data_IF_686826321309
#
_entry.id   IF_686826321309
#
_cell.length_a   1.000
_cell.length_b   1.000
_cell.length_c   1.000
_cell.angle_alpha   90.00
_cell.angle_beta   90.00
_cell.angle_gamma   90.00
#
_symmetry.space_group_name_H-M   'P 1'
#
loop_
_entity.id
_entity.type
_entity.pdbx_description
1 polymer ?
#
# COMPACT_ATOMS: atom_id res chain seq x y z
N UNK A 1 -22.48 -8.29 -2.71
CA UNK A 1 -21.19 -8.61 -3.39
C UNK A 1 -20.18 -9.36 -1.99
N UNK A 2 -19.67 -10.98 -2.35
CA UNK A 2 -18.98 -11.37 -1.15
C UNK A 2 -17.98 -10.36 -0.06
N UNK A 3 -17.49 -9.57 -0.38
CA UNK A 3 -17.00 -8.48 0.38
C UNK A 3 -17.78 -8.13 1.69
N UNK A 4 -19.19 -7.69 1.52
CA UNK A 4 -20.03 -7.30 2.33
C UNK A 4 -20.23 -8.68 3.55
N UNK A 5 -20.52 -10.01 3.02
CA UNK A 5 -20.57 -10.38 3.83
C UNK A 5 -19.39 -10.79 5.00
N UNK A 6 -18.40 -10.32 4.57
CA UNK A 6 -16.64 -11.29 5.94
C UNK A 6 -16.84 -9.95 6.58
N UNK A 7 -17.39 -8.43 6.28
CA UNK A 7 -17.35 -7.79 7.20
C UNK A 7 -18.22 -7.79 8.30
N UNK A 8 -19.79 -8.85 8.06
CA UNK A 8 -20.76 -9.40 8.94
C UNK A 8 -21.35 -7.99 9.66
N UNK A 9 -21.84 -6.79 9.04
CA UNK A 9 -22.40 -5.84 9.21
C UNK A 9 -21.66 -5.21 10.62
N UNK A 10 -20.28 -4.71 10.05
CA UNK A 10 -19.31 -3.89 10.98
C UNK A 10 -19.04 -2.64 9.67
N UNK A 11 -18.56 -1.98 10.29
CA UNK A 11 -18.00 -0.85 9.12
C UNK A 11 -16.93 -1.17 7.76
N UNK A 12 -17.50 -1.10 7.12
CA UNK A 12 -16.73 -1.32 5.41
C UNK A 12 -15.42 -0.48 5.53
N UNK A 13 -14.36 -1.06 5.11
CA UNK A 13 -12.93 -0.88 4.97
C UNK A 13 -13.07 0.77 3.84
N UNK A 14 -12.54 1.77 4.20
CA UNK A 14 -12.21 2.79 3.56
C UNK A 14 -11.48 2.33 2.19
N UNK A 15 -10.74 1.36 2.18
CA UNK A 15 -9.84 1.17 0.43
C UNK A 15 -9.41 -0.36 0.96
N UNK A 16 -8.40 -1.03 0.37
CA UNK A 16 -7.89 -2.28 0.31
C UNK A 16 -6.54 -2.33 0.24
N UNK A 17 -5.72 -2.63 1.04
CA UNK A 17 -3.76 -2.67 0.38
C UNK A 17 -3.61 -3.97 0.17
N UNK A 18 -3.12 -3.87 -1.41
CA UNK A 18 -2.24 -5.10 -1.49
C UNK A 18 -0.77 -4.82 -1.12
N UNK A 19 0.18 -5.51 -0.78
CA UNK A 19 1.22 -5.31 0.10
C UNK A 19 2.23 -5.95 -0.85
N UNK A 20 3.05 -5.27 -1.46
CA UNK A 20 4.05 -5.91 -2.62
C UNK A 20 5.34 -5.87 -2.45
N UNK A 21 5.97 -6.09 -1.66
CA UNK A 21 7.49 -5.96 -1.26
C UNK A 21 8.47 -7.27 -1.25
N UNK A 22 8.24 -8.44 -1.94
CA UNK A 22 8.83 -9.54 -2.41
C UNK A 22 8.28 -9.95 -3.66
N UNK A 23 9.39 -10.76 -4.18
CA UNK A 23 8.79 -11.63 -5.87
C UNK A 23 8.38 -12.56 -5.10
N UNK A 24 6.66 -12.84 -5.23
CA UNK A 24 5.91 -13.86 -4.82
C UNK A 24 5.41 -15.34 -5.87
N UNK A 25 5.62 -14.62 -7.27
CA UNK A 25 5.22 -15.56 -8.68
C UNK A 25 6.56 -16.39 -9.04
N UNK A 26 6.46 -17.50 -8.19
CA UNK A 26 7.28 -18.72 -8.08
C UNK A 26 8.77 -18.30 -8.20
N UNK A 27 9.33 -16.68 -7.73
CA UNK A 27 10.52 -16.37 -7.65
C UNK A 27 10.94 -15.55 -8.99
N UNK A 28 9.55 -15.46 -10.33
CA UNK A 28 10.23 -14.67 -11.16
C UNK A 28 9.55 -13.45 -11.27
N UNK A 29 10.20 -12.59 -10.63
CA UNK A 29 10.08 -11.08 -11.18
C UNK A 29 9.13 -10.39 -12.25
N UNK A 30 9.26 -10.87 -13.50
CA UNK A 30 8.49 -10.61 -14.78
C UNK A 30 7.37 -10.48 -14.55
N UNK A 31 7.02 -11.54 -13.76
CA UNK A 31 5.20 -12.08 -13.15
C UNK A 31 4.77 -11.46 -12.66
N UNK A 32 5.55 -10.66 -11.87
CA UNK A 32 4.79 -9.81 -10.51
C UNK A 32 3.83 -8.88 -11.19
N UNK A 33 3.65 -8.10 -12.15
CA UNK A 33 2.57 -7.26 -12.83
C UNK A 33 1.60 -8.27 -13.38
N UNK A 34 1.77 -9.09 -13.97
CA UNK A 34 0.51 -10.38 -14.14
C UNK A 34 -0.28 -11.03 -12.89
N UNK A 35 0.68 -11.10 -12.01
CA UNK A 35 0.35 -11.58 -10.38
C UNK A 35 -0.76 -10.62 -9.63
N UNK A 36 -0.27 -9.46 -9.55
CA UNK A 36 -0.91 -8.44 -8.80
C UNK A 36 -1.93 -7.85 -9.77
N UNK A 37 -1.91 -7.75 -11.54
CA UNK A 37 -3.48 -7.70 -11.98
C UNK A 37 -4.42 -8.37 -12.09
N UNK A 38 -4.07 -9.68 -11.38
CA UNK A 38 -5.03 -11.15 -11.09
C UNK A 38 -5.61 -10.75 -9.79
N UNK A 39 -4.40 -10.73 -9.04
CA UNK A 39 -5.11 -10.28 -7.47
C UNK A 39 -6.47 -8.89 -8.02
N UNK A 40 -5.91 -8.44 -8.16
CA UNK A 40 -6.85 -6.89 -8.49
C UNK A 40 -8.25 -7.28 -9.03
N UNK A 41 -7.95 -8.29 -10.19
CA UNK A 41 -9.11 -8.93 -10.85
C UNK A 41 -9.89 -9.48 -10.01
N UNK A 42 -9.68 -10.32 -9.10
CA UNK A 42 -10.26 -11.29 -8.41
C UNK A 42 -11.39 -10.09 -6.92
N UNK A 43 -10.32 -9.08 -6.77
CA UNK A 43 -11.10 -8.38 -5.95
C UNK A 43 -12.22 -7.29 -6.54
N UNK A 44 -11.99 -7.26 -7.83
CA UNK A 44 -12.87 -6.75 -8.63
C UNK A 44 -14.13 -7.39 -8.65
N UNK A 45 -14.00 -8.86 -8.81
CA UNK A 45 -15.22 -9.95 -8.97
C UNK A 45 -15.63 -10.31 -7.16
N UNK A 46 -15.04 -9.81 -6.61
CA UNK A 46 -15.66 -9.55 -4.75
C UNK A 46 -16.72 -8.32 -4.88
N UNK A 47 -16.03 -7.55 -5.67
CA UNK A 47 -16.98 -6.22 -5.49
C UNK A 47 -15.93 -5.34 -4.54
N UNK A 48 -14.64 -5.17 -5.00
CA UNK A 48 -13.59 -3.79 -4.64
C UNK A 48 -13.31 -3.47 -5.74
N UNK A 49 -13.94 -2.15 -5.87
CA UNK A 49 -13.51 -1.42 -7.03
C UNK A 49 -11.82 -0.80 -6.78
N UNK A 50 -11.63 -0.76 -8.16
CA UNK A 50 -10.40 -0.57 -8.36
C UNK A 50 -9.83 0.65 -7.69
N UNK A 51 -10.65 1.54 -7.54
CA UNK A 51 -10.43 3.28 -7.11
C UNK A 51 -10.22 2.99 -5.40
N UNK A 52 -10.74 2.03 -4.90
CA UNK A 52 -10.65 1.25 -3.52
C UNK A 52 -9.39 0.68 -3.21
N UNK A 53 -8.54 0.25 -4.27
CA UNK A 53 -7.21 -0.71 -4.20
C UNK A 53 -6.07 0.08 -4.23
N UNK A 54 -5.29 0.23 -2.91
CA UNK A 54 -4.25 1.01 -2.39
C UNK A 54 -2.65 -0.63 -3.24
N UNK A 55 -1.84 0.41 -4.04
CA UNK A 55 -0.81 -0.41 -3.90
C UNK A 55 0.40 -0.15 -2.90
N UNK A 56 0.60 -1.02 -1.88
CA UNK A 56 1.62 -0.71 -1.33
C UNK A 56 2.85 -1.34 -1.83
N UNK A 57 4.34 -0.88 -2.30
CA UNK A 57 5.11 -1.06 -2.81
C UNK A 57 6.71 -0.96 -2.99
N UNK A 58 7.02 -1.66 -2.37
CA UNK A 58 8.78 -1.51 -1.85
C UNK A 58 9.40 -0.72 -2.73
N UNK A 59 9.75 0.31 -2.22
CA UNK A 59 10.68 1.28 -3.03
C UNK A 59 11.70 0.72 -4.21
N UNK A 60 12.06 -0.29 -3.46
CA UNK A 60 13.61 -0.59 -4.43
C UNK A 60 13.24 -1.84 -5.22
N UNK A 61 12.13 -2.10 -5.17
CA UNK A 61 11.46 -3.14 -6.37
C UNK A 61 10.75 -2.71 -7.16
N UNK A 62 9.99 -1.43 -7.05
CA UNK A 62 9.15 -0.60 -7.91
C UNK A 62 9.40 -0.87 -9.41
N UNK A 63 10.47 -0.14 -9.88
CA UNK A 63 10.51 -0.75 -11.43
C UNK A 63 10.66 -2.07 -11.73
N UNK A 64 11.44 -3.16 -10.98
CA UNK A 64 11.34 -4.48 -11.54
C UNK A 64 10.03 -4.89 -11.46
N UNK A 65 9.22 -4.79 -10.41
CA UNK A 65 7.88 -5.04 -10.81
C UNK A 65 7.13 -4.81 -12.02
N UNK A 66 7.29 -3.40 -12.25
CA UNK A 66 6.24 -2.53 -13.45
C UNK A 66 5.49 -2.87 -13.26
N UNK A 67 4.57 -2.73 -12.12
CA UNK A 67 3.55 -3.14 -12.23
C UNK A 67 2.09 -1.87 -12.69
N UNK A 68 1.25 -2.69 -12.53
CA UNK A 68 0.03 -1.23 -13.25
C UNK A 68 -1.02 -0.12 -12.41
N UNK A 69 0.64 0.88 -12.22
CA UNK A 69 0.15 1.45 -10.95
C UNK A 69 -1.28 2.62 -11.21
N UNK A 70 -1.61 2.99 -12.45
CA UNK A 70 -2.45 3.78 -13.08
C UNK A 70 -4.08 2.99 -12.35
N UNK A 71 -3.50 1.92 -12.77
CA UNK A 71 -4.95 1.04 -12.16
C UNK A 71 -5.78 1.10 -10.82
N UNK A 72 -4.45 1.13 -10.24
CA UNK A 72 -4.95 1.33 -8.56
C UNK A 72 -5.32 2.60 -8.03
N UNK A 73 -6.42 2.66 -7.00
CA UNK A 73 -6.85 3.89 -6.26
C UNK A 73 -5.53 4.42 -5.56
N UNK A 74 -4.81 4.35 -5.35
CA UNK A 74 -3.33 4.87 -4.74
C UNK A 74 -2.30 4.08 -4.90
N UNK A 75 -1.05 4.90 -4.12
CA UNK A 75 -0.26 4.38 -4.33
C UNK A 75 0.49 4.28 -2.58
N UNK A 76 0.93 3.84 -2.27
CA UNK A 76 1.97 3.59 -0.97
C UNK A 76 3.42 3.37 -1.29
N UNK A 77 3.76 4.02 -0.41
CA UNK A 77 5.66 3.59 -0.97
C UNK A 77 6.62 3.61 0.57
N UNK A 78 7.29 2.59 0.97
CA UNK A 78 7.87 2.91 1.36
C UNK A 78 9.35 3.49 1.67
N UNK A 79 10.26 4.40 2.36
CA UNK A 79 11.15 4.62 2.08
C UNK A 79 11.62 4.97 3.64
N UNK A 80 12.53 4.59 4.01
CA UNK A 80 12.82 4.93 5.78
C UNK A 80 14.16 5.87 6.19
N UNK A 81 15.08 5.76 5.08
CA UNK A 81 16.03 6.49 5.68
C UNK A 81 17.15 5.88 6.61
N UNK A 82 17.16 6.82 8.04
CA UNK A 82 18.06 6.10 8.91
C UNK A 82 17.11 4.69 9.87
N UNK A 83 15.65 5.25 9.12
CA UNK A 83 14.68 4.34 10.56
C UNK A 83 14.31 4.25 12.06
N UNK A 84 14.95 5.47 12.09
CA UNK A 84 14.72 5.66 14.02
C UNK A 84 13.50 6.50 14.23
N UNK A 85 12.28 6.44 13.34
CA UNK A 85 10.80 7.02 13.95
C UNK A 85 10.84 8.48 13.77
N UNK A 86 11.72 8.88 13.29
CA UNK A 86 11.86 10.88 12.70
C UNK A 86 11.17 10.33 11.46
N UNK A 87 10.69 11.69 10.92
CA UNK A 87 10.69 12.05 9.37
C UNK A 87 11.74 12.83 9.33
N UNK A 88 12.58 13.25 10.01
CA UNK A 88 13.80 14.78 9.22
C UNK A 88 14.66 13.80 8.87
N UNK A 89 15.01 12.15 9.39
CA UNK A 89 16.20 11.12 9.09
C UNK A 89 15.71 10.37 8.32
N UNK A 90 14.37 10.20 7.81
CA UNK A 90 13.51 9.63 6.57
C UNK A 90 14.29 10.12 5.39
N UNK A 91 13.89 9.02 4.29
CA UNK A 91 14.45 9.50 3.03
C UNK A 91 13.27 9.45 2.24
N UNK A 92 12.92 10.57 1.29
CA UNK A 92 11.36 10.32 0.68
C UNK A 92 11.62 8.97 -0.56
N UNK A 93 10.33 8.47 -0.90
CA UNK A 93 10.87 7.79 -2.05
C UNK A 93 10.87 8.30 -3.60
N UNK A 94 11.67 7.34 -4.44
CA UNK A 94 12.30 8.24 -5.60
C UNK A 94 11.28 8.68 -6.29
N UNK A 95 10.24 7.20 -6.30
CA UNK A 95 8.43 7.06 -7.48
C UNK A 95 7.67 8.22 -6.70
N UNK A 96 6.85 8.07 -7.68
CA UNK A 96 5.22 8.88 -7.45
C UNK A 96 4.80 7.83 -6.29
N UNK A 97 4.14 8.87 -5.45
CA UNK A 97 3.37 8.17 -4.53
C UNK A 97 2.21 8.75 -4.00
N UNK A 98 1.35 8.30 -3.45
CA UNK A 98 0.06 9.09 -2.51
C UNK A 98 0.10 8.97 -1.32
N UNK A 99 1.05 7.83 -0.25
CA UNK A 99 1.35 7.41 0.98
C UNK A 99 2.77 7.31 1.04
N UNK A 100 3.34 7.90 1.92
CA UNK A 100 4.67 7.84 2.56
C UNK A 100 4.58 6.95 3.77
N UNK A 101 5.00 5.95 3.63
CA UNK A 101 5.54 5.04 5.05
C UNK A 101 6.94 5.62 5.28
N UNK A 102 7.53 6.47 6.43
CA UNK A 102 8.43 7.05 6.63
C UNK A 102 9.67 6.24 7.41
N UNK A 103 9.21 5.67 8.19
CA UNK A 103 9.55 4.62 8.89
C UNK A 103 9.03 3.53 10.02
N UNK A 104 9.46 2.60 9.97
CA UNK A 104 9.37 1.18 10.78
C UNK A 104 9.34 1.32 12.55
N UNK A 105 9.82 2.42 13.31
CA UNK A 105 10.19 2.63 14.40
C UNK A 105 9.74 3.67 15.01
N UNK A 106 8.41 4.25 14.34
CA UNK A 106 7.39 5.20 15.25
C UNK A 106 7.20 5.01 16.41
N UNK A 107 6.60 6.07 17.56
CA UNK A 107 6.27 5.42 18.70
C UNK A 107 5.03 5.98 18.99
N UNK A 108 3.54 5.67 19.00
CA UNK A 108 2.48 6.30 19.47
C UNK A 108 1.96 5.68 21.41
N UNK A 109 1.73 6.98 21.76
CA UNK A 109 1.37 6.55 23.09
C UNK A 109 0.18 5.86 23.07
N UNK A 110 0.20 4.89 23.93
CA UNK A 110 -0.82 3.60 23.94
C UNK A 110 -0.84 2.20 23.52
N UNK A 111 0.49 2.70 22.56
CA UNK A 111 1.11 1.22 21.76
C UNK A 111 2.47 0.83 21.92
N UNK A 112 2.63 -0.26 22.53
CA UNK A 112 4.11 -0.72 23.33
C UNK A 112 4.53 -1.23 22.18
N UNK A 113 5.54 -0.89 21.75
CA UNK A 113 6.41 -1.72 20.34
C UNK A 113 6.60 -0.21 19.07
N UNK A 114 7.34 -0.49 18.35
CA UNK A 114 7.52 -0.10 17.53
C UNK A 114 6.44 0.25 16.39
N UNK A 115 6.17 1.09 16.03
CA UNK A 115 4.42 1.81 14.86
C UNK A 115 5.60 1.98 13.56
N UNK A 116 4.65 1.91 12.79
CA UNK A 116 4.79 1.98 11.24
C UNK A 116 4.11 3.54 11.18
N UNK A 117 4.98 4.41 10.61
CA UNK A 117 4.30 5.41 10.57
C UNK A 117 4.20 6.26 8.99
N UNK A 118 3.32 7.06 8.57
CA UNK A 118 3.20 7.61 7.34
C UNK A 118 2.61 8.73 7.33
N UNK A 119 2.96 9.38 6.18
CA UNK A 119 3.07 10.94 5.98
C UNK A 119 2.61 11.13 5.09
N UNK A 120 2.31 12.95 4.48
CA UNK A 120 2.44 13.38 2.92
C UNK A 120 1.47 12.56 2.19
N UNK A 121 0.04 12.68 3.07
CA UNK A 121 -1.06 11.89 2.02
C UNK A 121 -1.16 13.10 0.61
N UNK A 122 -1.58 12.32 -0.30
CA UNK A 122 -2.22 13.35 -1.50
C UNK A 122 -3.52 13.50 -1.87
N UNK A 123 -4.31 14.21 -2.21
CA UNK A 123 -5.88 14.45 -2.18
C UNK A 123 -6.08 13.37 -2.58
N UNK A 124 -5.91 12.52 -3.08
CA UNK A 124 -6.47 11.43 -3.78
C UNK A 124 -6.34 10.40 -3.18
N UNK A 125 -5.09 10.40 -1.78
CA UNK A 125 -5.55 9.65 -0.71
C UNK A 125 -6.19 9.86 0.24
N UNK A 126 -6.50 11.52 0.97
CA UNK A 126 -7.37 11.92 1.37
C UNK A 126 -9.05 11.63 1.01
N UNK A 127 -9.02 11.50 0.30
CA UNK A 127 -10.28 11.05 -0.35
C UNK A 127 -11.21 9.93 0.32
N UNK A 128 -10.29 8.82 1.15
CA UNK A 128 -10.41 7.89 1.39
C UNK A 128 -11.30 8.27 2.93
N UNK A 129 -10.30 9.22 3.33
CA UNK A 129 -10.44 9.72 4.61
C UNK A 129 -11.87 10.20 5.13
N UNK A 130 -12.30 11.09 3.94
CA UNK A 130 -13.26 12.08 4.07
C UNK A 130 -14.89 11.11 4.11
#
# INVERSE_FOLDING_TARGET
QRVQRVVAGKQQPVFYAIDVESVEMGGNVSQMRAGIEAFMSQLNTLGVPDHKIVLYIANHLYNSFNLNTARAGAIWIPSYGQNDGSIVNSTKPTHPYDLWQYTSKGRVSGITGNVDMNTEPSDKFKAYLS
#
